data_IF_287308965659
#
_entry.id   IF_287308965659
#
_cell.length_a   1.000
_cell.length_b   1.000
_cell.length_c   1.000
_cell.angle_alpha   90.00
_cell.angle_beta   90.00
_cell.angle_gamma   90.00
#
_symmetry.space_group_name_H-M   'P 1'
#
loop_
_entity.id
_entity.type
_entity.pdbx_description
1 polymer ?
#
# COMPACT_ATOMS: atom_id res chain seq x y z
N UNK A 1 0.23 -7.17 -6.13
CA UNK A 1 1.38 -8.16 -5.53
C UNK A 1 2.34 -8.39 -6.58
N UNK A 2 1.83 -8.55 -7.88
CA UNK A 2 2.92 -8.45 -8.86
C UNK A 2 3.31 -7.04 -9.50
N UNK A 3 2.99 -6.50 -9.28
CA UNK A 3 3.04 -4.92 -9.30
C UNK A 3 4.80 -4.33 -8.64
N UNK A 4 3.99 -4.65 -6.99
CA UNK A 4 5.45 -4.28 -6.56
C UNK A 4 6.72 -5.62 -6.84
N UNK A 5 6.61 -6.24 -6.97
CA UNK A 5 7.22 -7.64 -7.73
C UNK A 5 8.17 -6.77 -8.27
N UNK A 6 7.52 -6.69 -9.59
CA UNK A 6 7.73 -6.32 -10.81
C UNK A 6 9.16 -4.84 -10.61
N UNK A 7 8.29 -4.08 -10.14
CA UNK A 7 8.68 -2.68 -9.61
C UNK A 7 10.46 -3.10 -8.29
N UNK A 8 10.52 -3.98 -7.58
CA UNK A 8 11.71 -4.55 -7.05
C UNK A 8 12.61 -4.97 -8.01
N UNK A 9 12.28 -5.87 -9.03
CA UNK A 9 12.89 -7.02 -9.75
C UNK A 9 13.15 -5.92 -10.60
N UNK A 10 13.13 -4.90 -11.36
CA UNK A 10 13.54 -3.55 -12.24
C UNK A 10 14.54 -3.09 -11.61
N UNK A 11 14.64 -2.48 -10.21
CA UNK A 11 15.13 -1.98 -9.56
C UNK A 11 16.46 -2.75 -9.07
N UNK A 12 16.10 -3.83 -8.60
CA UNK A 12 17.44 -4.74 -8.64
C UNK A 12 18.17 -5.13 -9.69
N UNK A 13 17.62 -5.29 -10.65
CA UNK A 13 18.49 -5.53 -12.17
C UNK A 13 19.24 -3.96 -12.49
N UNK A 14 18.77 -2.88 -12.66
CA UNK A 14 19.05 -1.98 -12.53
C UNK A 14 20.49 -1.69 -11.67
N UNK A 15 20.33 -1.96 -10.39
CA UNK A 15 21.32 -1.50 -9.29
C UNK A 15 22.48 -2.53 -9.13
N UNK A 16 22.23 -3.16 -9.95
CA UNK A 16 23.30 -4.38 -10.15
C UNK A 16 23.64 -4.51 -11.50
N UNK A 17 23.39 -3.87 -12.58
CA UNK A 17 23.65 -4.01 -13.73
C UNK A 17 23.64 -5.21 -14.52
N UNK A 18 22.72 -6.19 -13.66
CA UNK A 18 22.45 -7.44 -14.17
C UNK A 18 21.21 -7.67 -15.81
N UNK A 19 21.86 -8.66 -16.31
CA UNK A 19 20.19 -9.23 -17.12
C UNK A 19 19.28 -10.17 -16.43
N UNK A 20 18.05 -10.47 -16.81
CA UNK A 20 17.31 -11.22 -16.01
C UNK A 20 18.15 -12.95 -15.88
N UNK A 21 18.93 -13.38 -17.00
CA UNK A 21 19.32 -14.27 -16.94
C UNK A 21 20.48 -14.17 -15.68
N UNK A 22 21.40 -13.66 -15.25
CA UNK A 22 21.84 -13.37 -14.65
C UNK A 22 21.24 -13.15 -13.08
N UNK A 23 19.96 -12.38 -13.22
CA UNK A 23 19.74 -12.41 -11.71
C UNK A 23 19.11 -13.83 -11.69
N UNK A 24 18.36 -14.63 -12.20
CA UNK A 24 18.26 -15.99 -11.71
C UNK A 24 19.69 -16.73 -10.80
N UNK A 25 20.62 -16.81 -11.32
CA UNK A 25 22.27 -17.08 -10.93
C UNK A 25 21.96 -16.55 -9.56
N UNK A 26 21.72 -15.26 -9.19
CA UNK A 26 21.80 -14.22 -8.14
C UNK A 26 20.56 -14.80 -7.09
N UNK A 27 19.34 -15.85 -7.55
CA UNK A 27 18.13 -15.52 -7.13
C UNK A 27 18.08 -15.75 -5.37
N UNK A 28 19.43 -16.41 -4.50
CA UNK A 28 19.09 -15.92 -3.19
C UNK A 28 19.53 -14.52 -2.63
N UNK A 29 20.37 -14.37 -3.57
CA UNK A 29 20.28 -12.63 -3.27
C UNK A 29 18.97 -11.69 -3.81
N UNK A 30 18.41 -11.96 -4.65
CA UNK A 30 17.44 -11.35 -5.16
C UNK A 30 16.33 -11.52 -3.75
N UNK A 31 15.99 -12.76 -3.44
CA UNK A 31 14.95 -13.10 -2.16
C UNK A 31 15.01 -12.39 -1.30
N UNK A 32 16.58 -12.80 -0.49
CA UNK A 32 16.69 -12.06 0.39
C UNK A 32 16.78 -10.56 0.52
N UNK A 33 16.83 -9.71 -0.44
CA UNK A 33 16.18 -8.44 -0.68
C UNK A 33 15.07 -8.34 -0.87
N UNK A 34 14.29 -8.50 -1.18
CA UNK A 34 12.57 -8.95 -1.38
C UNK A 34 12.66 -9.41 -0.21
N UNK A 35 12.56 -9.91 0.53
CA UNK A 35 12.41 -10.36 1.88
C UNK A 35 12.58 -9.30 2.78
N UNK A 36 13.93 -8.32 2.78
CA UNK A 36 13.75 -7.57 3.46
C UNK A 36 12.90 -6.05 3.16
N UNK A 37 13.05 -6.46 2.20
CA UNK A 37 12.13 -4.86 1.44
C UNK A 37 10.62 -5.25 1.87
N UNK A 38 9.93 -6.04 1.91
CA UNK A 38 8.77 -6.38 2.36
C UNK A 38 8.57 -6.54 3.95
N UNK A 39 9.72 -6.82 4.72
CA UNK A 39 9.63 -6.66 6.39
C UNK A 39 9.90 -5.07 6.51
N UNK A 40 10.52 -3.84 5.84
CA UNK A 40 11.04 -3.18 6.03
C UNK A 40 9.01 -2.41 6.11
N UNK A 41 8.34 -3.05 4.95
CA UNK A 41 7.46 -1.80 4.70
C UNK A 41 6.30 -2.43 5.66
N UNK A 42 5.93 -3.38 5.67
CA UNK A 42 5.06 -4.33 6.93
C UNK A 42 5.49 -3.38 8.29
N UNK A 43 6.91 -3.08 8.83
CA UNK A 43 7.06 -2.33 10.19
C UNK A 43 6.60 -1.10 9.90
N UNK A 44 5.97 -0.27 9.04
CA UNK A 44 5.61 0.99 8.79
C UNK A 44 3.95 0.83 9.28
N UNK A 45 3.93 1.54 10.14
CA UNK A 45 2.46 1.72 10.51
C UNK A 45 1.73 3.15 10.32
N UNK A 46 1.12 3.29 9.75
CA UNK A 46 0.36 4.77 9.48
C UNK A 46 -0.83 4.69 10.40
N UNK A 47 -1.32 5.61 10.76
CA UNK A 47 -2.34 5.68 11.25
C UNK A 47 -3.50 7.03 10.52
N UNK A 48 -4.45 6.58 10.25
CA UNK A 48 -5.68 7.31 9.32
C UNK A 48 -6.61 7.98 10.26
N UNK A 49 -6.83 9.48 9.94
CA UNK A 49 -7.73 9.91 10.59
C UNK A 49 -8.95 9.12 10.61
N UNK A 50 -9.66 9.65 11.80
CA UNK A 50 -10.99 8.63 11.92
C UNK A 50 -12.24 8.99 10.99
N UNK A 51 -13.10 8.33 10.66
CA UNK A 51 -14.02 8.33 10.04
C UNK A 51 -15.01 8.90 10.51
N UNK A 52 -15.99 9.77 9.71
CA UNK A 52 -17.09 10.49 10.33
C UNK A 52 -18.15 9.62 10.77
N UNK A 53 -18.43 9.74 11.81
CA UNK A 53 -19.83 9.20 12.31
C UNK A 53 -21.41 9.59 11.57
N UNK A 54 -21.92 8.76 10.77
CA UNK A 54 -22.77 9.40 9.82
C UNK A 54 -24.34 8.58 10.55
N UNK A 55 -24.70 9.41 11.63
CA UNK A 55 -25.67 9.32 12.35
C UNK A 55 -27.30 8.90 11.39
N UNK A 56 -27.99 8.25 11.61
CA UNK A 56 -29.03 8.15 11.10
C UNK A 56 -29.87 9.56 11.09
N UNK A 57 -29.68 10.47 12.02
CA UNK A 57 -30.13 11.80 12.28
C UNK A 57 -30.14 12.59 11.27
N UNK A 58 -28.62 12.80 10.54
CA UNK A 58 -28.34 13.14 9.81
C UNK A 58 -28.35 13.10 7.85
N UNK A 59 -28.80 11.95 7.82
CA UNK A 59 -29.83 11.33 6.46
C UNK A 59 -30.62 12.24 6.11
N UNK A 60 -31.61 13.79 7.10
CA UNK A 60 -32.50 14.29 6.11
C UNK A 60 -32.03 16.04 5.56
N UNK A 61 -30.38 15.90 5.58
CA UNK A 61 -29.66 16.92 4.99
C UNK A 61 -28.56 16.24 3.85
N UNK A 62 -29.29 16.31 2.89
CA UNK A 62 -28.35 15.46 1.68
C UNK A 62 -27.03 16.38 1.44
N UNK A 63 -26.62 17.98 1.61
CA UNK A 63 -25.66 18.19 1.54
C UNK A 63 -24.25 17.93 2.42
N UNK A 64 -24.96 17.54 3.85
CA UNK A 64 -24.25 17.07 4.53
C UNK A 64 -23.31 15.42 4.72
N UNK A 65 -24.43 14.63 4.43
CA UNK A 65 -24.53 13.39 4.01
C UNK A 65 -22.78 13.07 3.18
N UNK A 66 -23.62 13.68 2.26
CA UNK A 66 -22.28 13.61 0.63
C UNK A 66 -21.53 13.87 1.02
N UNK A 67 -20.95 15.22 2.47
CA UNK A 67 -19.34 15.44 2.08
C UNK A 67 -18.69 14.27 3.76
N UNK A 68 -19.27 13.60 4.62
CA UNK A 68 -19.05 13.04 5.05
C UNK A 68 -18.65 11.57 4.89
N UNK A 69 -19.96 11.12 3.67
CA UNK A 69 -19.56 9.94 2.71
C UNK A 69 -18.22 10.19 2.15
N UNK A 70 -18.55 10.85 1.43
CA UNK A 70 -17.13 11.20 0.67
C UNK A 70 -15.79 11.20 1.31
N UNK A 71 -15.74 11.99 2.40
CA UNK A 71 -14.57 11.80 3.51
C UNK A 71 -14.16 10.46 3.40
N UNK A 72 -14.83 9.52 4.62
CA UNK A 72 -15.43 8.41 4.51
C UNK A 72 -14.72 7.66 3.60
N UNK A 73 -15.03 7.52 2.58
CA UNK A 73 -15.06 6.87 1.19
C UNK A 73 -13.27 6.90 0.72
N UNK A 74 -13.13 8.45 0.85
CA UNK A 74 -11.45 8.76 0.52
C UNK A 74 -10.08 8.24 1.67
N UNK A 75 -11.15 7.96 2.95
CA UNK A 75 -9.98 7.39 3.78
C UNK A 75 -9.57 5.93 3.65
N UNK A 76 -10.59 5.08 3.22
CA UNK A 76 -10.91 3.96 2.59
C UNK A 76 -10.32 3.36 1.61
N UNK A 77 -9.95 4.03 0.80
CA UNK A 77 -9.61 4.03 -0.67
C UNK A 77 -8.24 4.25 -0.58
N UNK A 78 -7.53 5.13 0.25
CA UNK A 78 -6.96 5.42 0.38
C UNK A 78 -5.49 4.49 1.23
N UNK A 79 -6.50 4.14 2.49
CA UNK A 79 -6.12 2.49 3.50
C UNK A 79 -5.89 1.81 2.62
N UNK A 80 -6.96 1.38 1.85
CA UNK A 80 -6.77 0.14 0.89
C UNK A 80 -5.29 0.12 -0.06
N UNK A 81 -5.11 1.23 -1.17
CA UNK A 81 -3.87 1.63 -2.04
C UNK A 81 -2.77 1.07 -0.77
N UNK A 82 -2.88 1.77 -0.05
CA UNK A 82 -1.62 1.87 0.92
C UNK A 82 -1.40 0.32 0.92
N UNK A 83 -2.11 0.15 1.62
CA UNK A 83 -2.23 -1.90 2.12
C UNK A 83 -1.94 -2.46 0.92
N UNK A 84 -2.15 -2.23 -0.88
CA UNK A 84 -2.05 -3.09 -1.75
C UNK A 84 -0.84 -2.69 -1.89
N UNK A 85 -0.34 -1.82 -1.38
CA UNK A 85 1.37 -1.79 -1.25
C UNK A 85 2.39 -1.99 -0.80
N UNK A 86 1.46 -2.79 0.00
CA UNK A 86 2.52 -3.41 1.37
C UNK A 86 2.94 -3.23 2.81
N UNK A 87 2.27 -1.92 2.74
CA UNK A 87 2.39 -0.87 3.93
C UNK A 87 1.13 -1.21 5.24
N UNK A 88 1.58 -1.12 6.04
CA UNK A 88 0.39 -1.50 7.63
C UNK A 88 -0.50 -0.34 7.73
N UNK A 89 -1.93 -0.28 7.60
CA UNK A 89 -2.34 0.76 8.34
C UNK A 89 -2.93 0.29 9.26
N UNK A 90 -3.46 1.26 10.92
CA UNK A 90 -3.56 0.84 11.51
C UNK A 90 -5.52 1.28 11.66
N UNK A 91 -5.90 0.12 12.05
CA UNK A 91 -7.84 0.33 12.43
C UNK A 91 -8.06 1.32 13.25
#
# INVERSE_FOLDING_TARGET
MDESRNQFEEWFKNKYHVSSDVMKIMHIKSEIAWEAWQASRSAIEIEFPAKNDISSDDNPIPDLVDWDDGRNAGIQECAEAIRAAGIKVKE
#
